data_IF_806500198249
#
_entry.id   IF_806500198249
#
_cell.length_a   1.000
_cell.length_b   1.000
_cell.length_c   1.000
_cell.angle_alpha   90.00
_cell.angle_beta   90.00
_cell.angle_gamma   90.00
#
_symmetry.space_group_name_H-M   'P 1'
#
loop_
_entity.id
_entity.type
_entity.pdbx_description
1 polymer ?
#
# COMPACT_ATOMS: atom_id res chain seq x y z
N UNK A 1 -23.41 6.88 -3.47
CA UNK A 1 -21.97 6.91 -3.57
C UNK A 1 -21.50 8.17 -2.76
N UNK A 2 -20.95 8.19 -1.77
CA UNK A 2 -20.16 9.40 -1.78
C UNK A 2 -18.98 9.66 -2.43
N UNK A 3 -18.76 10.88 -3.24
CA UNK A 3 -18.49 11.44 -4.01
C UNK A 3 -16.33 11.55 -3.53
N UNK A 4 -15.99 10.22 -3.94
CA UNK A 4 -14.49 10.87 -3.42
C UNK A 4 -13.63 11.92 -3.27
N UNK A 5 -13.65 13.15 -2.41
CA UNK A 5 -13.14 14.12 -2.42
C UNK A 5 -12.54 14.84 -3.49
N UNK A 6 -13.20 14.97 -4.71
CA UNK A 6 -12.26 15.03 -6.09
C UNK A 6 -11.33 13.82 -6.16
N UNK A 7 -10.97 12.81 -5.93
CA UNK A 7 -9.91 11.99 -5.45
C UNK A 7 -10.37 11.06 -6.64
N UNK A 8 -9.23 10.67 -7.67
CA UNK A 8 -9.21 9.49 -8.80
C UNK A 8 -8.43 8.52 -8.04
N UNK A 9 -8.78 6.61 -8.51
CA UNK A 9 -7.73 6.02 -9.20
C UNK A 9 -6.20 6.49 -10.40
N UNK A 10 -5.07 6.09 -10.23
CA UNK A 10 -4.39 5.93 -11.13
C UNK A 10 -4.39 5.27 -12.36
N UNK A 11 -3.86 6.07 -13.28
CA UNK A 11 -4.41 4.90 -14.27
C UNK A 11 -3.10 3.74 -14.55
N UNK A 12 -3.26 2.74 -15.43
CA UNK A 12 -2.46 2.09 -15.85
C UNK A 12 -1.19 2.52 -15.97
N UNK A 13 -0.94 3.67 -16.93
CA UNK A 13 0.19 4.67 -17.38
C UNK A 13 0.87 4.88 -16.12
N UNK A 14 0.41 5.60 -15.29
CA UNK A 14 0.72 6.29 -14.06
C UNK A 14 0.72 5.32 -12.88
N UNK A 15 0.46 3.90 -12.75
CA UNK A 15 0.93 2.94 -12.24
C UNK A 15 2.17 2.28 -12.72
N UNK A 16 2.48 2.29 -14.00
CA UNK A 16 3.59 2.03 -14.43
C UNK A 16 5.15 2.89 -14.52
N UNK A 17 4.42 3.84 -14.73
CA UNK A 17 5.22 5.21 -13.91
C UNK A 17 5.82 5.49 -12.84
N UNK A 18 4.51 5.12 -11.61
CA UNK A 18 5.18 4.83 -10.45
C UNK A 18 6.00 3.79 -9.51
N UNK A 19 5.75 2.85 -10.28
CA UNK A 19 6.81 1.45 -9.85
C UNK A 19 7.41 1.43 -11.23
N UNK A 20 8.21 2.26 -12.10
CA UNK A 20 9.19 2.09 -12.44
C UNK A 20 9.93 3.63 -12.10
N UNK A 21 9.68 3.99 -11.29
CA UNK A 21 10.31 5.81 -10.71
C UNK A 21 11.24 5.25 -10.16
N UNK A 22 11.92 6.64 -9.52
CA UNK A 22 13.46 6.55 -9.18
C UNK A 22 13.72 5.77 -7.87
N UNK A 23 12.70 5.43 -7.25
CA UNK A 23 12.93 4.42 -6.15
C UNK A 23 12.90 3.15 -6.01
N UNK A 24 12.29 2.64 -7.52
CA UNK A 24 12.33 1.41 -7.84
C UNK A 24 13.47 0.98 -8.99
N UNK A 25 14.17 2.06 -9.55
CA UNK A 25 15.42 2.07 -10.64
C UNK A 25 16.46 1.50 -9.75
N UNK A 26 17.38 1.25 -10.50
CA UNK A 26 19.03 0.83 -10.02
C UNK A 26 19.82 2.35 -9.75
N UNK A 27 19.48 3.58 -9.63
CA UNK A 27 20.06 4.67 -9.39
C UNK A 27 19.52 5.08 -8.42
N UNK A 28 20.31 6.08 -7.32
CA UNK A 28 19.81 7.25 -6.41
C UNK A 28 19.59 8.19 -6.99
N UNK A 29 18.78 9.20 -6.99
CA UNK A 29 18.55 10.30 -7.24
C UNK A 29 19.75 10.98 -6.29
N UNK A 30 19.87 11.91 -7.18
CA UNK A 30 20.74 13.26 -5.89
C UNK A 30 20.77 13.48 -4.90
N UNK A 31 21.40 13.48 -3.70
CA UNK A 31 20.98 13.87 -2.62
C UNK A 31 19.52 13.27 -1.98
N UNK A 32 18.82 11.65 -2.58
CA UNK A 32 17.81 11.01 -2.04
C UNK A 32 18.17 10.75 -0.68
N UNK A 33 17.54 10.39 -0.36
CA UNK A 33 17.45 10.04 1.69
C UNK A 33 16.62 8.35 1.51
N UNK A 34 17.41 7.70 0.93
CA UNK A 34 16.29 6.62 0.51
C UNK A 34 15.76 6.38 2.20
N UNK A 35 14.84 5.66 2.42
CA UNK A 35 14.17 5.01 3.43
C UNK A 35 13.01 3.83 2.92
N UNK A 36 12.85 2.96 3.63
CA UNK A 36 12.37 1.31 3.66
C UNK A 36 10.51 1.64 3.40
N UNK A 37 10.40 2.31 4.51
CA UNK A 37 9.24 3.36 3.70
C UNK A 37 8.82 3.39 2.24
N UNK A 38 9.52 4.38 2.15
CA UNK A 38 9.40 4.90 0.46
C UNK A 38 9.54 3.47 -0.40
N UNK A 39 9.86 2.40 -0.57
CA UNK A 39 9.36 1.59 -1.35
C UNK A 39 8.29 0.31 -0.67
N UNK A 40 8.18 0.33 0.78
CA UNK A 40 7.38 -0.48 1.26
C UNK A 40 6.06 -0.26 1.06
N UNK A 41 5.55 1.07 1.81
CA UNK A 41 4.39 1.94 2.07
C UNK A 41 3.61 1.76 0.58
N UNK A 42 3.74 2.17 -0.89
CA UNK A 42 3.31 2.21 -1.76
C UNK A 42 2.84 0.72 -2.03
N UNK A 43 3.46 -0.06 -2.52
CA UNK A 43 3.99 -1.50 -2.33
C UNK A 43 2.24 -2.08 -1.32
N UNK A 44 2.48 -1.87 -0.01
CA UNK A 44 1.27 -2.29 0.75
C UNK A 44 0.42 -2.11 0.63
N UNK A 45 0.23 -0.10 -0.01
CA UNK A 45 -1.34 0.86 0.09
C UNK A 45 -1.68 -0.04 -1.36
N UNK A 46 -1.12 -0.67 -2.21
CA UNK A 46 -1.92 -1.25 -4.17
C UNK A 46 -2.13 -2.24 -3.31
N UNK A 47 -1.36 -3.21 -2.61
CA UNK A 47 -1.85 -4.92 -2.31
C UNK A 47 -2.89 -5.14 -1.46
N UNK A 48 -2.70 -4.08 -0.74
CA UNK A 48 -4.34 -4.21 0.35
C UNK A 48 -5.05 -3.15 0.70
N UNK A 49 -5.05 -1.91 -0.38
CA UNK A 49 -6.54 -1.11 0.40
C UNK A 49 -6.09 -0.31 1.50
N UNK A 50 -4.54 -0.56 2.16
CA UNK A 50 -4.75 0.17 3.45
C UNK A 50 -4.29 1.67 3.74
N UNK A 51 -4.93 2.62 4.31
CA UNK A 51 -4.59 3.92 4.05
C UNK A 51 -2.94 3.95 4.85
N UNK A 52 -2.16 4.80 4.66
CA UNK A 52 -0.86 5.20 5.10
C UNK A 52 -0.71 5.53 6.49
N UNK A 53 -1.86 5.45 7.33
CA UNK A 53 -1.79 5.26 8.97
C UNK A 53 -2.19 4.28 9.43
N UNK A 54 -2.50 2.99 8.83
CA UNK A 54 -3.06 2.20 8.80
C UNK A 54 -1.75 1.09 8.82
N UNK A 55 -1.26 1.29 7.48
CA UNK A 55 0.59 0.59 7.18
C UNK A 55 1.48 1.49 8.48
N UNK A 56 1.47 2.25 8.12
CA UNK A 56 2.04 3.36 9.32
C UNK A 56 1.97 2.53 10.60
N UNK A 57 1.11 2.12 11.25
CA UNK A 57 0.95 2.02 12.51
C UNK A 57 1.39 -0.10 12.21
N UNK A 58 1.26 -0.52 11.38
CA UNK A 58 1.84 -2.02 11.30
C UNK A 58 2.94 -2.51 12.06
N UNK A 59 2.50 -3.47 12.68
CA UNK A 59 3.69 -4.14 13.46
C UNK A 59 3.86 -5.62 12.92
N UNK A 60 4.95 -5.92 13.52
CA UNK A 60 4.97 -7.63 13.19
C UNK A 60 4.01 -8.84 13.89
N UNK A 61 3.75 -7.92 14.95
CA UNK A 61 2.30 -8.92 15.26
C UNK A 61 1.34 -9.03 14.70
N UNK A 62 0.86 -8.00 14.05
CA UNK A 62 0.05 -7.88 12.69
C UNK A 62 0.13 -8.58 11.46
N UNK A 63 1.54 -9.05 11.88
CA UNK A 63 1.56 -10.45 10.92
C UNK A 63 1.22 -12.06 11.36
N UNK A 64 -0.26 -12.20 10.63
CA UNK A 64 -0.80 -13.12 11.39
C UNK A 64 -0.84 -14.11 10.40
N UNK A 65 -0.67 -15.66 10.61
CA UNK A 65 -0.92 -16.33 9.73
C UNK A 65 -2.28 -17.47 10.09
N UNK A 66 -3.12 -17.15 9.44
CA UNK A 66 -4.55 -18.13 9.44
C UNK A 66 -4.76 -18.76 8.00
N UNK A 67 -4.63 -20.27 8.59
CA UNK A 67 -5.14 -21.30 7.88
C UNK A 67 -3.97 -21.34 6.56
N UNK A 68 -2.73 -20.95 7.57
CA UNK A 68 -1.52 -21.32 6.64
C UNK A 68 -1.13 -20.50 5.26
N UNK A 69 -2.08 -18.85 5.30
CA UNK A 69 -1.99 -17.64 5.11
C UNK A 69 -1.73 -16.57 5.36
N UNK A 70 -0.32 -15.44 5.04
CA UNK A 70 0.00 -14.64 5.38
C UNK A 70 -0.94 -13.60 5.27
N UNK A 71 -1.54 -12.58 6.47
CA UNK A 71 -2.12 -11.79 6.50
C UNK A 71 -1.60 -10.90 7.26
N UNK A 72 -2.37 -9.31 6.66
CA UNK A 72 -1.94 -8.17 7.74
C UNK A 72 -3.15 -7.68 8.16
N UNK A 73 -3.36 -7.41 9.49
CA UNK A 73 -4.25 -7.05 10.80
C UNK A 73 -4.41 -6.11 10.70
N UNK A 74 -5.12 -5.02 10.32
CA UNK A 74 -5.61 -3.82 9.88
C UNK A 74 -6.18 -3.35 11.30
N UNK A 75 -5.98 -2.59 12.02
CA UNK A 75 -6.62 -2.16 13.35
C UNK A 75 -6.95 -0.35 12.68
N UNK A 76 -8.30 0.11 13.42
CA UNK A 76 -8.43 0.99 12.31
C UNK A 76 -8.98 2.11 13.29
N UNK A 77 -9.40 3.51 13.26
CA UNK A 77 -10.00 4.20 14.29
C UNK A 77 -11.32 4.78 13.39
N UNK A 78 -12.35 3.93 13.68
CA UNK A 78 -13.98 4.20 13.25
C UNK A 78 -14.42 4.53 12.57
N UNK A 79 -13.82 5.04 10.97
CA UNK A 79 -14.13 4.69 9.56
C UNK A 79 -14.69 3.69 8.93
N UNK A 80 -13.91 3.13 9.08
CA UNK A 80 -13.71 1.68 8.49
C UNK A 80 -13.68 0.86 9.61
N UNK A 81 -14.41 0.12 9.60
CA UNK A 81 -13.55 -1.26 10.30
C UNK A 81 -12.18 -2.33 10.12
N UNK A 82 -11.39 -2.87 11.46
CA UNK A 82 -10.54 -3.82 11.07
C UNK A 82 -10.97 -4.75 10.58
N UNK A 83 -9.84 -5.34 9.95
CA UNK A 83 -9.48 -6.67 8.67
C UNK A 83 -8.67 -7.05 8.61
N UNK A 84 -8.75 -8.77 8.63
CA UNK A 84 -7.73 -9.40 8.11
C UNK A 84 -7.79 -9.04 6.47
N UNK A 85 -6.32 -9.00 5.90
CA UNK A 85 -5.82 -8.70 4.29
C UNK A 85 -4.84 -9.90 4.01
N UNK A 86 -5.35 -11.12 3.25
CA UNK A 86 -4.13 -11.49 2.83
C UNK A 86 -3.38 -11.16 2.10
N UNK A 87 -1.84 -11.59 2.41
CA UNK A 87 -0.38 -10.75 2.03
C UNK A 87 -0.30 -11.09 0.36
N UNK A 88 -0.39 -10.42 -0.91
CA UNK A 88 -0.27 -10.54 -1.68
C UNK A 88 0.94 -11.11 -2.24
N UNK A 89 1.34 -12.08 -3.06
CA UNK A 89 2.52 -12.63 -3.60
C UNK A 89 3.34 -12.16 -4.21
N UNK A 90 3.16 -10.76 -4.83
CA UNK A 90 3.99 -10.03 -5.10
C UNK A 90 4.71 -9.42 -4.25
N UNK A 91 4.29 -8.65 -2.76
CA UNK A 91 5.11 -8.61 -1.56
C UNK A 91 6.06 -9.56 -1.49
N UNK A 92 5.48 -10.83 -1.38
CA UNK A 92 6.68 -11.83 -0.97
C UNK A 92 7.84 -12.34 -1.99
N UNK A 93 7.58 -11.60 -3.34
CA UNK A 93 8.61 -11.84 -4.75
C UNK A 93 9.19 -10.81 -4.84
N UNK A 94 8.57 -9.87 -3.86
CA UNK A 94 9.71 -8.47 -3.85
C UNK A 94 10.17 -8.27 -2.83
N UNK A 95 10.45 -8.81 -2.15
CA UNK A 95 11.52 -9.37 -0.69
C UNK A 95 10.77 -9.18 0.68
N UNK A 96 9.45 -9.32 1.13
CA UNK A 96 8.92 -9.18 1.89
C UNK A 96 9.58 -9.72 3.41
N UNK A 97 9.54 -11.40 3.02
CA UNK A 97 10.20 -11.90 3.92
C UNK A 97 11.51 -11.67 4.41
N UNK A 98 12.57 -11.76 3.85
CA UNK A 98 13.42 -10.43 3.83
C UNK A 98 13.54 -9.59 4.61
N UNK A 99 12.82 -8.47 4.56
CA UNK A 99 12.65 -7.35 5.05
C UNK A 99 12.23 -7.33 6.33
N UNK A 100 10.94 -8.72 6.61
CA UNK A 100 10.67 -8.85 8.03
C UNK A 100 12.21 -9.32 8.91
N UNK A 101 12.91 -10.21 8.29
CA UNK A 101 13.84 -10.81 8.79
C UNK A 101 15.03 -9.70 9.10
N UNK A 102 15.28 -8.96 8.21
CA UNK A 102 15.91 -7.52 8.76
C UNK A 102 15.46 -6.83 9.62
N UNK A 103 14.38 -6.68 9.93
CA UNK A 103 13.45 -5.59 10.84
C UNK A 103 13.42 -6.02 12.33
N UNK A 104 13.33 -7.52 12.62
CA UNK A 104 13.85 -8.13 13.49
C UNK A 104 15.48 -8.19 13.96
N UNK A 105 16.09 -8.91 12.96
CA UNK A 105 17.27 -8.13 13.13
C UNK A 105 18.07 -6.64 13.44
N UNK A 106 17.13 -5.83 12.86
CA UNK A 106 17.51 -4.65 13.92
C UNK A 106 16.78 -4.54 14.83
N UNK A 107 16.13 -5.36 15.78
CA UNK A 107 15.03 -5.07 17.41
C UNK A 107 14.26 -3.90 16.89
N UNK A 108 14.03 -3.99 15.90
CA UNK A 108 12.24 -3.42 14.95
C UNK A 108 11.11 -3.93 15.67
N UNK A 109 10.38 -3.13 16.28
CA UNK A 109 9.26 -4.10 15.64
C UNK A 109 7.85 -3.95 14.71
N UNK A 110 8.11 -2.34 14.19
CA UNK A 110 7.18 -1.54 13.10
C UNK A 110 7.63 -2.04 11.83
N UNK A 111 6.86 -2.16 11.04
CA UNK A 111 6.77 -2.96 9.46
C UNK A 111 7.87 -0.98 9.11
N UNK A 112 7.04 0.09 9.34
CA UNK A 112 7.54 1.07 8.98
C UNK A 112 8.54 1.88 10.04
N UNK A 113 9.21 0.93 10.57
CA UNK A 113 9.85 1.96 11.69
C UNK A 113 10.80 2.65 11.29
N UNK A 114 11.19 3.37 10.04
CA UNK A 114 12.07 4.67 9.59
C UNK A 114 10.76 5.53 9.24
N UNK A 115 9.86 5.13 9.44
CA UNK A 115 8.51 6.30 8.92
C UNK A 115 8.24 6.82 9.99
N UNK A 116 8.57 8.31 10.08
CA UNK A 116 8.72 8.90 11.86
C UNK A 116 6.97 9.59 11.58
N UNK A 117 6.78 9.90 12.86
CA UNK A 117 5.34 10.40 13.19
C UNK A 117 5.44 11.69 13.51
N UNK A 118 3.90 12.51 12.73
CA UNK A 118 4.27 13.80 12.80
C UNK A 118 2.60 14.40 13.45
N UNK A 119 2.62 14.72 15.06
CA UNK A 119 1.48 15.23 15.76
C UNK A 119 0.83 13.37 16.41
N UNK A 120 1.83 12.73 16.19
CA UNK A 120 1.16 11.19 16.57
C UNK A 120 0.19 10.81 15.37
N UNK A 121 0.57 11.41 14.31
CA UNK A 121 -0.07 10.45 12.90
C UNK A 121 1.43 10.23 11.92
N UNK A 122 1.47 8.67 11.19
CA UNK A 122 2.02 8.86 9.99
C UNK A 122 1.94 9.61 8.58
N UNK A 123 0.51 9.40 8.35
CA UNK A 123 -0.26 9.51 7.47
C UNK A 123 0.50 10.86 6.81
N UNK A 124 1.11 12.28 7.69
CA UNK A 124 1.79 13.66 6.76
C UNK A 124 2.46 13.25 6.28
N UNK A 125 3.45 12.85 6.70
CA UNK A 125 4.86 12.67 6.48
C UNK A 125 5.40 11.94 5.17
N UNK A 126 4.27 10.77 5.09
CA UNK A 126 4.05 9.49 4.02
C UNK A 126 3.20 10.87 3.07
N UNK A 127 2.34 11.57 3.12
CA UNK A 127 1.64 12.80 2.03
C UNK A 127 2.41 13.99 1.48
N UNK A 128 3.52 14.36 2.76
CA UNK A 128 4.50 15.64 2.20
C UNK A 128 5.44 14.52 1.22
N UNK A 129 5.71 13.37 1.42
CA UNK A 129 6.95 13.20 0.40
C UNK A 129 5.82 12.44 -0.52
N UNK A 130 5.37 11.97 -0.64
CA UNK A 130 4.32 11.22 -1.77
C UNK A 130 4.09 12.05 -2.96
N UNK A 131 3.39 13.30 -2.68
CA UNK A 131 2.45 14.57 -3.22
C UNK A 131 3.26 15.54 -3.07
N UNK A 132 4.27 16.27 -1.83
CA UNK A 132 5.13 17.14 -2.17
C UNK A 132 4.02 18.53 -1.05
N UNK A 133 5.06 19.12 -0.72
CA UNK A 133 4.42 20.73 0.18
C UNK A 133 5.04 21.74 0.01
N UNK A 134 3.86 22.87 -0.48
CA UNK A 134 4.39 24.03 -1.19
C UNK A 134 5.41 23.63 -2.08
N UNK A 135 6.54 24.36 -2.25
CA UNK A 135 7.70 24.52 -3.32
C UNK A 135 8.11 23.00 -3.62
N UNK A 136 7.89 22.12 -2.71
CA UNK A 136 8.51 21.05 -2.43
C UNK A 136 8.24 19.91 -3.53
N UNK A 137 8.55 19.16 -4.15
CA UNK A 137 8.35 18.42 -5.01
C UNK A 137 8.76 16.80 -4.48
N UNK A 138 7.22 16.04 -4.17
CA UNK A 138 7.19 15.08 -3.57
C UNK A 138 7.65 14.03 -4.84
N UNK A 139 7.02 12.39 -4.82
CA UNK A 139 7.27 11.37 -5.22
C UNK A 139 6.24 11.48 -6.60
N UNK A 140 5.14 12.11 -6.50
CA UNK A 140 4.51 12.11 -7.63
C UNK A 140 5.22 13.58 -9.08
N UNK A 141 5.56 14.55 -8.78
CA UNK A 141 5.89 15.04 -9.32
C UNK A 141 7.08 14.96 -9.96
N UNK A 142 7.81 14.25 -9.13
CA UNK A 142 9.53 13.67 -9.57
C UNK A 142 9.62 12.21 -10.70
N UNK A 143 7.99 11.99 -10.79
CA UNK A 143 7.94 10.64 -12.38
C UNK A 143 6.69 11.67 -12.86
N UNK A 144 6.98 12.73 -12.96
CA UNK A 144 6.30 13.61 -13.75
C UNK A 144 4.96 13.63 -13.74
N UNK A 145 4.13 12.87 -12.80
CA UNK A 145 2.57 12.78 -12.59
C UNK A 145 2.35 13.74 -11.42
N UNK A 146 1.59 14.67 -12.04
CA UNK A 146 0.64 15.73 -11.81
C UNK A 146 -0.30 15.63 -10.92
N UNK A 147 -0.18 16.04 -9.97
CA UNK A 147 -1.31 16.06 -8.22
C UNK A 147 -2.47 16.38 -8.99
N UNK A 148 -2.89 16.96 -9.16
CA UNK A 148 -4.17 17.64 -9.94
C UNK A 148 -4.39 17.26 -11.34
N UNK A 149 -5.12 16.48 -11.95
CA UNK A 149 -5.36 16.61 -13.39
C UNK A 149 -6.09 17.62 -14.34
N UNK A 150 -6.25 17.34 -15.01
CA UNK A 150 -7.10 18.50 -16.27
C UNK A 150 -8.68 18.86 -16.09
N UNK A 151 -9.09 17.76 -15.19
CA UNK A 151 -10.63 17.89 -14.88
C UNK A 151 -10.75 17.64 -13.44
N UNK A 152 -9.43 18.37 -12.57
CA UNK A 152 -9.60 18.93 -11.13
C UNK A 152 -9.36 17.13 -10.52
N UNK A 153 -9.24 16.74 -10.78
CA UNK A 153 -9.41 15.54 -9.83
C UNK A 153 -8.21 15.18 -9.14
N UNK A 154 -7.87 14.73 -8.23
CA UNK A 154 -6.57 14.36 -6.91
C UNK A 154 -6.04 13.05 -7.35
N UNK A 155 -4.81 13.31 -7.27
CA UNK A 155 -4.10 11.85 -6.82
C UNK A 155 -3.08 11.86 -6.07
N UNK A 156 -3.27 11.37 -5.44
CA UNK A 156 -2.65 10.92 -3.75
C UNK A 156 -2.39 9.61 -3.19
N UNK A 157 -1.50 9.23 -2.44
CA UNK A 157 -1.12 7.89 -1.49
C UNK A 157 -2.57 6.90 -1.16
N UNK A 158 -3.50 7.78 -1.00
CA UNK A 158 -5.05 7.23 -1.00
C UNK A 158 -5.30 6.56 -1.88
N UNK A 159 -4.90 7.29 -3.60
CA UNK A 159 -5.46 6.89 -4.84
C UNK A 159 -4.90 5.29 -4.91
N UNK A 160 -4.14 5.16 -4.47
CA UNK A 160 -3.78 3.12 -4.47
C UNK A 160 -5.27 2.31 -3.80
N UNK A 161 -5.66 2.77 -2.89
CA UNK A 161 -6.79 2.79 -2.54
C UNK A 161 -7.85 2.16 -4.15
N UNK A 162 -8.13 3.21 -4.07
CA UNK A 162 -9.21 3.17 -4.78
C UNK A 162 -8.61 2.23 -6.35
N UNK A 163 -7.58 2.40 -6.37
CA UNK A 163 -6.93 1.46 -7.89
C UNK A 163 -7.48 -0.48 -6.90
N UNK A 164 -7.16 -0.46 -5.82
CA UNK A 164 -7.37 -1.54 -4.49
C UNK A 164 -8.91 -1.91 -4.78
N UNK A 165 -9.90 -1.23 -4.43
CA UNK A 165 -11.03 -0.98 -4.87
C UNK A 165 -11.72 -1.52 -5.72
N UNK A 166 -11.52 -0.93 -7.07
CA UNK A 166 -11.97 -1.65 -8.23
C UNK A 166 -11.50 -2.71 -8.55
N UNK A 167 -10.69 -3.66 -8.63
CA UNK A 167 -10.13 -4.86 -8.92
C UNK A 167 -10.89 -5.66 -7.78
N UNK A 168 -10.81 -5.49 -6.28
CA UNK A 168 -11.31 -7.05 -5.33
C UNK A 168 -12.77 -6.61 -6.00
N UNK A 169 -13.55 -5.28 -6.21
CA UNK A 169 -15.02 -5.20 -6.20
C UNK A 169 -15.29 -6.30 -7.07
N UNK A 170 -14.52 -6.46 -8.47
CA UNK A 170 -14.43 -7.50 -9.57
C UNK A 170 -14.37 -9.01 -8.98
N UNK A 171 -13.49 -9.06 -8.26
CA UNK A 171 -12.75 -10.24 -8.25
C UNK A 171 -13.75 -10.97 -6.99
N UNK A 172 -14.09 -10.13 -6.21
CA UNK A 172 -15.14 -10.51 -4.93
C UNK A 172 -16.60 -11.50 -5.25
N UNK A 173 -16.75 -10.06 -6.53
CA UNK A 173 -18.18 -10.32 -7.43
C UNK A 173 -18.35 -12.06 -8.12
N UNK A 174 -17.20 -11.83 -9.38
CA UNK A 174 -16.52 -13.19 -9.70
C UNK A 174 -16.78 -14.61 -8.97
N UNK A 175 -16.17 -13.83 -7.38
CA UNK A 175 -16.77 -15.45 -7.01
C UNK A 175 -17.70 -15.26 -5.94
N UNK A 176 -18.52 -14.91 -6.58
CA UNK A 176 -20.14 -14.84 -6.05
C UNK A 176 -20.18 -14.15 -4.14
N UNK A 177 -18.92 -13.24 -4.31
CA UNK A 177 -18.88 -13.19 -2.88
C UNK A 177 -19.07 -11.29 -2.40
N UNK A 178 -20.16 -10.66 -2.34
CA UNK A 178 -20.75 -9.16 -1.69
C UNK A 178 -19.48 -8.61 -0.55
N UNK A 179 -19.53 -9.81 -0.08
CA UNK A 179 -19.17 -9.91 1.16
C UNK A 179 -17.78 -9.71 1.36
N UNK A 180 -17.18 -10.80 0.72
CA UNK A 180 -15.62 -10.74 0.66
C UNK A 180 -14.97 -9.26 0.18
N UNK A 181 -15.65 -8.55 -0.98
CA UNK A 181 -15.44 -7.07 -1.06
C UNK A 181 -15.91 -6.15 0.06
N UNK A 182 -16.86 -6.18 0.83
CA UNK A 182 -17.54 -5.18 1.77
C UNK A 182 -16.38 -5.47 2.86
N UNK A 183 -15.78 -6.76 3.38
CA UNK A 183 -15.12 -7.09 3.94
C UNK A 183 -13.24 -6.75 3.93
N UNK A 184 -13.08 -6.78 2.88
CA UNK A 184 -11.27 -6.26 2.26
C UNK A 184 -11.62 -4.64 2.42
N UNK A 185 -12.72 -4.11 2.06
CA UNK A 185 -13.22 -2.41 1.93
C UNK A 185 -13.03 -2.24 3.36
N UNK A 186 -13.37 -2.51 4.44
CA UNK A 186 -13.73 -2.37 6.16
C UNK A 186 -14.87 -1.67 5.86
N UNK A 187 -15.94 -1.81 5.20
CA UNK A 187 -16.96 -1.14 4.89
C UNK A 187 -18.14 -1.97 5.91
N UNK A 188 -18.89 -1.02 6.75
CA UNK A 188 -19.60 -1.42 7.71
C UNK A 188 -21.11 -2.21 7.16
N UNK A 189 -21.30 -2.22 5.89
CA UNK A 189 -22.39 -3.68 5.18
C UNK A 189 -21.71 -4.46 5.48
N UNK A 190 -20.47 -4.90 5.67
CA UNK A 190 -19.84 -6.67 6.61
C UNK A 190 -20.24 -6.31 8.07
N UNK A 191 -21.76 -7.08 8.23
CA UNK A 191 -21.86 -6.73 9.97
C UNK A 191 -20.91 -7.89 10.86
N UNK A 192 -20.15 -8.80 10.82
CA UNK A 192 -19.03 -9.47 11.34
C UNK A 192 -17.88 -8.65 11.21
N UNK A 193 -16.98 -9.12 12.72
CA UNK A 193 -15.55 -8.78 12.67
C UNK A 193 -14.51 -9.33 11.96
N UNK A 194 -15.21 -10.75 11.43
CA UNK A 194 -14.10 -11.72 11.16
C UNK A 194 -15.00 -12.38 9.88
N UNK A 195 -14.34 -12.76 8.83
CA UNK A 195 -14.58 -13.39 7.85
C UNK A 195 -14.13 -14.93 7.88
N UNK A 196 -15.01 -15.76 7.75
CA UNK A 196 -14.63 -17.05 8.39
C UNK A 196 -13.83 -18.05 6.76
N UNK A 197 -13.84 -17.62 5.92
CA UNK A 197 -13.40 -18.56 4.65
C UNK A 197 -12.33 -17.01 3.95
N UNK A 198 -11.23 -17.17 4.64
CA UNK A 198 -9.88 -16.75 4.55
C UNK A 198 -9.46 -16.98 3.19
N UNK A 199 -9.69 -18.57 2.52
CA UNK A 199 -8.86 -19.00 1.32
C UNK A 199 -9.92 -18.35 0.15
N UNK A 200 -11.32 -17.86 0.50
CA UNK A 200 -11.92 -16.67 -0.47
C UNK A 200 -10.94 -15.68 -0.36
N UNK A 201 -10.77 -14.93 0.73
CA UNK A 201 -10.14 -13.62 0.61
C UNK A 201 -9.11 -14.07 0.04
N UNK A 202 -8.24 -14.62 0.18
CA UNK A 202 -6.69 -14.98 -0.77
C UNK A 202 -7.29 -14.97 -1.90
N UNK A 203 -7.94 -15.64 -2.21
CA UNK A 203 -8.35 -15.88 -3.73
C UNK A 203 -8.64 -14.86 -4.31
N UNK A 204 -9.56 -13.79 -3.96
CA UNK A 204 -9.67 -12.86 -4.33
C UNK A 204 -8.46 -11.65 -4.62
N UNK A 205 -8.13 -11.57 -3.34
CA UNK A 205 -6.21 -10.60 -3.52
C UNK A 205 -5.63 -10.95 -4.55
N UNK A 206 -5.11 -12.42 -4.60
CA UNK A 206 -4.38 -13.37 -5.54
C UNK A 206 -4.37 -13.00 -7.26
N UNK A 207 -5.67 -11.79 -7.09
CA UNK A 207 -6.16 -11.41 -8.48
C UNK A 207 -5.84 -10.23 -9.35
N UNK A 208 -5.09 -9.72 -7.79
CA UNK A 208 -5.07 -8.34 -8.21
C UNK A 208 -3.91 -8.11 -9.49
N UNK A 209 -3.71 -7.16 -9.78
CA UNK A 209 -2.71 -7.19 -10.77
C UNK A 209 -1.46 -6.83 -10.46
N UNK A 210 -0.61 -7.64 -10.70
CA UNK A 210 0.67 -7.39 -10.13
C UNK A 210 1.52 -6.25 -11.29
N UNK A 211 1.84 -5.59 -10.47
CA UNK A 211 2.53 -3.86 -10.80
C UNK A 211 4.72 -4.53 -10.66
N UNK A 212 5.21 -4.32 -11.73
CA UNK A 212 6.49 -4.20 -11.63
C UNK A 212 7.13 -5.74 -11.75
N UNK A 213 6.61 -7.02 -11.98
CA UNK A 213 7.91 -8.11 -11.66
C UNK A 213 9.01 -7.90 -10.73
N UNK A 214 9.68 -6.84 -11.57
CA UNK A 214 11.28 -7.31 -11.06
C UNK A 214 11.35 -6.39 -9.89
N UNK A 215 10.31 -5.94 -9.29
CA UNK A 215 10.97 -5.47 -8.20
C UNK A 215 11.56 -6.16 -7.17
N UNK A 216 12.30 -5.91 -6.77
CA UNK A 216 12.88 -5.90 -5.28
C UNK A 216 13.88 -5.47 -4.21
N UNK A 217 13.38 -5.72 -2.91
CA UNK A 217 13.38 -4.74 -1.33
C UNK A 217 15.30 -4.82 -1.67
N UNK A 218 16.00 -6.08 -2.17
CA UNK A 218 17.57 -5.97 -2.02
C UNK A 218 17.81 -4.98 -3.13
N UNK A 219 17.29 -5.02 -4.14
CA UNK A 219 17.43 -4.25 -5.50
C UNK A 219 17.38 -2.63 -4.97
N UNK A 220 16.53 -2.19 -3.82
CA UNK A 220 16.29 -0.86 -2.98
C UNK A 220 17.09 -0.62 -2.34
N UNK A 221 18.09 -1.28 -1.55
CA UNK A 221 18.78 -1.32 -0.62
C UNK A 221 20.63 -1.07 -1.25
N UNK A 222 20.74 -1.38 -2.58
CA UNK A 222 21.68 -2.19 -3.01
C UNK A 222 22.02 -0.58 -4.00
N UNK A 223 21.09 0.29 -4.37
CA UNK A 223 20.88 1.17 -5.68
C UNK A 223 22.26 1.80 -5.44
N UNK A 224 22.97 2.31 -6.75
CA UNK A 224 23.89 2.74 -6.65
C UNK A 224 23.65 4.33 -6.26
N UNK A 225 24.84 4.90 -6.02
CA UNK A 225 25.03 6.12 -5.76
C UNK A 225 25.65 6.90 -7.52
N UNK A 226 24.87 8.08 -7.33
CA UNK A 226 25.38 9.16 -8.26
C UNK A 226 26.66 9.49 -7.98
#
# INVERSE_FOLDING_TARGET
MKTHLGRRPFSAMELHTLYNGYIYGDVKVMREQPKHWHFWLPLISYYSGAYSDEIGYLTLDDLIFKQNILCFSFHTHGKIKPRLVPVHKALINHGLNEYIAFIKSQNQHRLMFDLPAKTGRYSEKVRIWFSGEGERAGYLQKCDIPNVDQLGMKTAISSLRLNFEQQVRIHALQANSKDAFNYLMGFNEYPHNEFNDVLLLNNVIQKIRIINSHLHWQRFITRESH
#
